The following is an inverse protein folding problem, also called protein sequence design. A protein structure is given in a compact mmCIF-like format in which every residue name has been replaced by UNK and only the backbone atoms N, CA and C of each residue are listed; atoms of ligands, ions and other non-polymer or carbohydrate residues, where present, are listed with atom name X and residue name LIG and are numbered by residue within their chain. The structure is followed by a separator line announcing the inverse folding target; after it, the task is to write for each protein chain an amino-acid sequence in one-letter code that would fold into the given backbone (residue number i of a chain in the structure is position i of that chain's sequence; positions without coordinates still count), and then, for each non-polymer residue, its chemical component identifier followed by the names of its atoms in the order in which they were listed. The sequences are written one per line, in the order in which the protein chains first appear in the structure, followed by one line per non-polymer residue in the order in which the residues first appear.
data_IF_120155913118
#
_entry.id   IF_120155913118
#
_cell.length_a   1.000
_cell.length_b   1.000
_cell.length_c   1.000
_cell.angle_alpha   90.00
_cell.angle_beta   90.00
_cell.angle_gamma   90.00
#
_symmetry.space_group_name_H-M   'P 1'
#
loop_
_entity.id
_entity.type
_entity.pdbx_description
1 polymer ?
#
# COMPACT_ATOMS: atom_id res chain seq x y z
N UNK A 1 -7.14 -23.01 6.91
CA UNK A 1 -6.15 -23.99 6.19
C UNK A 1 -6.40 -23.55 4.46
N UNK A 2 -6.49 -22.11 4.56
CA UNK A 2 -6.84 -21.78 2.94
C UNK A 2 -5.73 -20.93 1.89
N UNK A 3 -4.32 -20.37 3.06
CA UNK A 3 -3.63 -19.44 2.90
C UNK A 3 -2.30 -20.68 2.28
N UNK A 4 -2.23 -21.44 2.15
CA UNK A 4 -1.24 -22.47 1.95
C UNK A 4 -0.95 -23.02 -0.04
N UNK A 5 -2.30 -23.10 -0.24
CA UNK A 5 -2.85 -23.42 -1.51
C UNK A 5 -2.56 -22.62 -2.49
N UNK A 6 -2.60 -21.12 -2.06
CA UNK A 6 -2.16 -19.90 -3.15
C UNK A 6 -0.54 -19.76 -3.25
N UNK A 7 0.43 -20.30 -3.05
CA UNK A 7 1.28 -20.37 -2.98
C UNK A 7 2.33 -22.01 -3.61
N UNK A 8 1.64 -21.90 -4.18
CA UNK A 8 1.55 -23.52 -4.77
C UNK A 8 2.31 -24.49 -4.42
N UNK A 9 1.61 -24.64 -2.60
CA UNK A 9 1.98 -25.75 -1.98
C UNK A 9 0.75 -26.87 -2.52
N UNK A 10 1.30 -28.25 -2.63
CA UNK A 10 0.50 -29.36 -2.28
C UNK A 10 0.18 -30.73 -1.75
N UNK A 11 1.68 -30.05 -0.69
CA UNK A 11 1.64 -31.16 0.78
C UNK A 11 2.44 -30.05 1.94
N UNK A 12 2.02 -30.22 3.09
CA UNK A 12 3.08 -29.66 4.11
C UNK A 12 4.45 -29.63 4.62
N UNK A 13 4.72 -31.09 4.05
CA UNK A 13 6.40 -31.41 4.13
C UNK A 13 7.24 -30.02 3.43
N UNK A 14 6.51 -30.08 2.28
CA UNK A 14 7.21 -28.94 1.67
C UNK A 14 7.37 -27.25 2.61
N UNK A 15 6.30 -27.06 3.58
CA UNK A 15 6.37 -26.12 4.79
C UNK A 15 7.22 -26.01 5.55
N UNK A 16 7.46 -27.60 6.01
CA UNK A 16 8.07 -27.69 7.18
C UNK A 16 9.48 -27.84 7.00
N UNK A 17 10.10 -28.13 5.24
CA UNK A 17 11.50 -27.89 4.76
C UNK A 17 12.00 -26.33 4.60
N UNK A 18 10.97 -25.49 4.64
CA UNK A 18 10.98 -24.23 4.05
C UNK A 18 11.59 -23.21 4.92
N UNK A 19 12.41 -22.58 4.76
CA UNK A 19 13.29 -21.22 5.68
C UNK A 19 12.78 -20.28 5.65
N UNK A 20 13.09 -19.67 6.64
CA UNK A 20 11.65 -18.44 6.91
C UNK A 20 11.94 -17.20 5.54
N UNK A 21 13.04 -17.03 5.33
CA UNK A 21 13.01 -16.36 4.04
C UNK A 21 12.20 -16.68 2.59
N UNK A 22 12.41 -17.97 2.56
CA UNK A 22 11.86 -18.75 1.52
C UNK A 22 10.28 -18.42 1.56
N UNK A 23 9.80 -18.60 2.56
CA UNK A 23 8.26 -18.19 3.17
C UNK A 23 7.93 -16.66 3.01
N UNK A 24 8.59 -16.02 3.49
CA UNK A 24 8.17 -14.14 3.13
C UNK A 24 8.47 -13.98 1.58
N UNK A 25 9.13 -14.60 1.25
CA UNK A 25 9.21 -14.57 -0.49
C UNK A 25 8.36 -14.30 -1.17
N UNK A 26 8.04 -15.82 -0.33
CA UNK A 26 6.46 -16.49 -1.67
C UNK A 26 5.20 -15.45 -1.27
N UNK A 27 5.61 -15.02 0.29
CA UNK A 27 4.25 -14.43 0.94
C UNK A 27 4.28 -12.81 0.01
N UNK A 28 5.36 -12.59 -0.09
CA UNK A 28 5.51 -10.73 -0.92
C UNK A 28 5.03 -11.41 -2.35
N UNK A 29 5.45 -12.12 -2.97
CA UNK A 29 5.06 -12.82 -4.03
C UNK A 29 3.66 -12.57 -4.67
N UNK A 30 2.76 -13.61 -3.69
CA UNK A 30 1.36 -13.81 -3.69
C UNK A 30 0.86 -12.57 -3.29
N UNK A 31 1.12 -11.98 -2.29
CA UNK A 31 0.74 -10.42 -1.85
C UNK A 31 0.48 -9.40 -3.08
N UNK A 32 1.53 -9.43 -4.16
CA UNK A 32 1.89 -8.51 -5.13
C UNK A 32 0.83 -8.86 -6.23
N UNK A 33 0.21 -10.33 -6.28
CA UNK A 33 -0.23 -11.11 -7.39
C UNK A 33 -1.53 -10.70 -7.03
N UNK A 34 -2.29 -11.03 -5.46
CA UNK A 34 -3.32 -10.14 -5.21
C UNK A 34 -3.65 -8.39 -5.80
N UNK A 35 -2.26 -8.01 -5.52
CA UNK A 35 -2.39 -6.18 -5.96
C UNK A 35 -2.52 -6.03 -7.05
N UNK A 36 -2.05 -6.95 -8.06
CA UNK A 36 -2.71 -7.13 -9.68
C UNK A 36 -3.75 -7.78 -10.06
N UNK A 37 -4.51 -8.50 -8.89
CA UNK A 37 -6.01 -8.99 -9.13
C UNK A 37 -6.99 -7.82 -9.06
N UNK A 38 -6.53 -7.03 -8.02
CA UNK A 38 -7.30 -6.49 -7.23
C UNK A 38 -7.32 -4.77 -8.16
N UNK A 39 -6.13 -4.79 -8.95
CA UNK A 39 -6.12 -3.73 -10.20
C UNK A 39 -7.01 -4.26 -11.17
N UNK A 40 -7.04 -4.85 -12.02
CA UNK A 40 -7.54 -5.34 -12.78
C UNK A 40 -9.38 -5.31 -12.87
N UNK A 41 -9.48 -6.18 -11.41
CA UNK A 41 -11.14 -5.66 -10.97
C UNK A 41 -10.97 -3.99 -10.82
N UNK A 42 -10.38 -3.06 -10.15
CA UNK A 42 -10.91 -1.41 -10.39
C UNK A 42 -10.32 -0.83 -11.17
N UNK A 43 -9.92 -1.98 -12.58
CA UNK A 43 -10.38 -1.19 -14.08
C UNK A 43 -11.53 -1.35 -14.36
N UNK A 44 -12.16 -2.45 -13.85
CA UNK A 44 -13.27 -3.06 -14.88
C UNK A 44 -14.33 -2.21 -14.38
N UNK A 45 -14.22 -1.68 -12.88
CA UNK A 45 -15.21 -0.75 -12.13
C UNK A 45 -14.90 0.38 -12.66
N UNK A 46 -13.73 0.88 -12.54
CA UNK A 46 -13.46 2.14 -13.62
C UNK A 46 -14.03 2.24 -14.77
N UNK A 47 -14.08 1.17 -15.34
CA UNK A 47 -14.65 1.48 -17.27
C UNK A 47 -16.40 1.36 -16.89
N UNK A 48 -16.52 0.42 -16.23
CA UNK A 48 -18.53 0.05 -15.99
C UNK A 48 -18.73 1.12 -15.55
N UNK A 49 -18.04 2.22 -14.25
CA UNK A 49 -18.43 3.69 -14.18
C UNK A 49 -18.08 4.47 -14.78
N UNK A 50 -16.71 4.74 -15.72
CA UNK A 50 -17.26 5.33 -17.22
C UNK A 50 -18.19 5.10 -18.24
N UNK A 51 -19.05 3.91 -17.97
CA UNK A 51 -20.14 3.86 -18.81
C UNK A 51 -21.19 4.21 -18.19
N UNK A 52 -20.91 4.29 -16.84
CA UNK A 52 -22.61 4.64 -16.02
C UNK A 52 -22.24 6.34 -15.52
N UNK A 53 -21.08 7.20 -16.09
CA UNK A 53 -21.27 8.32 -15.13
C UNK A 53 -21.45 9.40 -16.19
N UNK A 54 -22.59 9.62 -15.77
CA UNK A 54 -23.23 11.20 -16.04
C UNK A 54 -23.69 12.01 -14.34
N UNK A 55 -22.57 13.07 -14.20
CA UNK A 55 -23.02 13.60 -13.06
C UNK A 55 -22.93 14.80 -13.46
N UNK A 56 -23.83 15.83 -13.60
CA UNK A 56 -24.15 16.61 -14.16
C UNK A 56 -25.59 16.97 -15.01
N UNK A 57 -25.77 18.39 -15.46
CA UNK A 57 -27.03 18.51 -16.30
C UNK A 57 -26.81 17.29 -17.20
N UNK A 58 -28.42 16.13 -17.80
CA UNK A 58 -28.48 15.33 -18.93
C UNK A 58 -27.45 15.95 -19.89
N UNK A 59 -27.05 17.23 -20.28
CA UNK A 59 -26.88 17.62 -21.21
C UNK A 59 -25.04 18.08 -21.50
N UNK A 60 -24.29 17.25 -19.74
CA UNK A 60 -23.24 17.99 -19.90
C UNK A 60 -22.33 17.20 -18.55
N UNK A 61 -22.39 15.61 -19.01
CA UNK A 61 -21.82 14.46 -18.29
C UNK A 61 -20.49 14.32 -17.40
N UNK A 62 -20.17 14.95 -16.03
CA UNK A 62 -18.95 14.90 -15.37
C UNK A 62 -18.49 13.65 -14.96
N UNK A 63 -17.63 12.64 -15.02
CA UNK A 63 -17.16 11.74 -14.20
C UNK A 63 -16.30 12.15 -12.99
N UNK A 64 -17.04 11.38 -11.99
CA UNK A 64 -15.86 11.00 -10.67
C UNK A 64 -14.49 11.28 -10.70
N UNK A 65 -14.13 10.43 -11.26
CA UNK A 65 -13.01 9.73 -11.35
C UNK A 65 -12.53 10.25 -12.85
N UNK A 66 -10.96 11.14 -12.65
CA UNK A 66 -10.80 11.83 -14.21
C UNK A 66 -10.05 10.55 -14.96
N UNK A 67 -9.10 9.80 -14.22
CA UNK A 67 -8.38 8.93 -14.46
C UNK A 67 -7.98 7.93 -13.24
N UNK A 68 -7.74 6.87 -14.04
CA UNK A 68 -7.84 5.56 -13.49
C UNK A 68 -7.26 5.74 -11.77
N UNK A 69 -5.72 6.24 -12.18
CA UNK A 69 -4.95 6.60 -10.64
C UNK A 69 -5.74 7.34 -9.60
N UNK A 70 -6.68 7.84 -9.71
CA UNK A 70 -7.33 8.56 -9.18
C UNK A 70 -8.40 7.64 -7.94
N UNK A 71 -9.21 6.77 -8.57
CA UNK A 71 -9.34 5.49 -8.70
C UNK A 71 -8.82 4.34 -7.84
N UNK A 72 -7.63 3.69 -8.52
CA UNK A 72 -6.53 3.25 -7.70
C UNK A 72 -5.07 3.45 -7.87
N UNK A 73 -4.56 3.57 -6.93
CA UNK A 73 -2.95 3.61 -6.62
C UNK A 73 -2.06 2.69 -6.65
N UNK A 74 -2.33 1.60 -7.78
CA UNK A 74 -1.35 0.65 -8.01
C UNK A 74 -0.04 1.28 -6.91
N UNK A 75 0.99 1.71 -7.41
CA UNK A 75 2.33 2.13 -6.92
C UNK A 75 2.11 1.75 -5.29
N UNK A 76 1.30 2.91 -4.77
CA UNK A 76 1.33 2.38 -3.56
C UNK A 76 0.99 1.34 -2.73
N UNK A 77 -0.45 0.98 -3.36
CA UNK A 77 0.00 -0.55 -2.90
C UNK A 77 1.04 -1.22 -2.76
N UNK A 78 1.85 -1.61 -3.85
CA UNK A 78 2.95 -2.27 -4.34
C UNK A 78 3.92 -1.40 -3.01
N UNK A 79 4.21 -0.71 -2.79
CA UNK A 79 5.01 0.29 -2.06
C UNK A 79 4.69 -0.16 -0.33
N UNK A 80 3.28 0.14 0.36
CA UNK A 80 2.79 -0.62 1.08
C UNK A 80 2.86 -2.62 1.09
N UNK A 81 2.98 -3.43 0.17
CA UNK A 81 3.38 -5.06 0.13
C UNK A 81 4.91 -4.65 0.38
N UNK A 82 6.25 -4.27 -0.60
CA UNK A 82 7.35 -4.04 -0.37
C UNK A 82 7.61 -3.54 1.08
N UNK A 83 6.87 -2.57 1.09
CA UNK A 83 7.76 -1.70 2.82
C UNK A 83 7.51 -3.27 3.83
N UNK A 84 6.42 -4.16 3.54
CA UNK A 84 6.04 -5.22 4.89
C UNK A 84 7.66 -6.43 5.02
N UNK A 85 8.16 -6.39 3.71
CA UNK A 85 8.60 -7.50 3.36
C UNK A 85 10.66 -6.99 3.28
N UNK A 86 10.73 -6.35 2.87
CA UNK A 86 11.94 -5.16 2.29
C UNK A 86 12.43 -4.02 3.28
N UNK A 87 13.29 -4.54 4.90
CA UNK A 87 13.66 -3.46 5.52
C UNK A 87 14.37 -1.83 4.92
N UNK A 88 15.11 -2.57 3.88
CA UNK A 88 15.34 -1.10 3.11
C UNK A 88 14.74 -0.38 2.15
N UNK A 89 13.70 -0.80 1.75
CA UNK A 89 12.86 -0.56 0.39
C UNK A 89 12.49 1.21 0.45
N UNK A 90 12.86 1.46 -0.62
CA UNK A 90 12.53 2.63 -0.97
C UNK A 90 11.13 3.02 -1.96
N UNK A 91 9.88 3.72 -0.93
CA UNK A 91 8.48 4.29 -1.54
C UNK A 91 8.83 4.65 -3.10
N UNK A 92 7.97 4.53 -4.33
CA UNK A 92 8.04 5.24 -5.27
C UNK A 92 6.81 6.20 -5.09
N UNK A 93 5.54 5.54 -5.09
CA UNK A 93 4.62 6.42 -5.07
C UNK A 93 4.26 7.62 -4.59
N UNK A 94 3.54 8.53 -5.50
CA UNK A 94 4.10 9.70 -4.76
C UNK A 94 3.13 9.69 -3.48
N UNK A 95 1.85 9.28 -3.19
CA UNK A 95 1.41 8.86 -1.69
C UNK A 95 2.29 8.51 -0.83
N UNK A 96 2.76 7.44 -1.18
CA UNK A 96 3.97 7.04 -0.52
C UNK A 96 4.95 8.03 0.29
N UNK A 97 5.30 8.40 -0.97
CA UNK A 97 6.49 9.52 -0.34
C UNK A 97 6.14 10.51 0.20
N UNK A 98 4.69 11.59 0.54
CA UNK A 98 4.08 12.24 0.69
C UNK A 98 3.73 11.79 2.16
N UNK A 99 3.67 10.30 2.69
CA UNK A 99 2.94 9.46 3.61
C UNK A 99 4.81 9.69 4.74
N UNK A 100 5.68 9.13 3.60
CA UNK A 100 6.89 9.21 4.45
C UNK A 100 7.48 10.45 4.92
N UNK A 101 7.49 11.75 3.83
CA UNK A 101 7.26 13.01 4.67
C UNK A 101 6.79 13.28 5.81
N UNK A 102 5.46 13.22 5.92
CA UNK A 102 4.68 13.97 6.94
C UNK A 102 5.10 13.02 8.59
N UNK A 103 5.28 11.70 8.23
CA UNK A 103 6.10 10.84 8.91
C UNK A 103 7.06 11.65 9.80
N UNK A 104 8.50 11.89 9.09
CA UNK A 104 9.62 12.26 9.45
C UNK A 104 9.48 13.99 10.03
N UNK A 105 8.28 14.62 9.31
CA UNK A 105 7.73 15.51 10.22
C UNK A 105 7.18 15.83 11.38
N UNK A 106 6.29 14.85 11.27
CA UNK A 106 6.12 14.42 13.39
C UNK A 106 6.73 13.82 13.93
N UNK A 107 7.73 13.25 13.17
CA UNK A 107 8.74 12.72 14.07
C UNK A 107 9.71 13.62 15.11
N UNK A 108 10.20 14.55 14.05
CA UNK A 108 11.14 15.50 14.34
C UNK A 108 10.37 16.95 15.31
N UNK A 109 8.93 16.70 14.78
CA UNK A 109 8.22 17.75 15.95
C UNK A 109 8.09 17.53 17.44
N UNK A 110 8.05 15.73 17.68
CA UNK A 110 7.86 15.36 18.69
C UNK A 110 9.10 15.25 19.45
N UNK A 111 10.54 15.17 18.99
CA UNK A 111 11.85 14.78 19.35
C UNK A 111 12.00 16.55 19.87
N UNK A 112 11.32 17.76 19.23
CA UNK A 112 11.61 19.43 19.54
C UNK A 112 11.22 19.18 20.59
N UNK A 113 9.35 18.97 20.85
CA UNK A 113 8.92 19.00 21.93
C UNK A 113 9.55 18.40 23.51
N UNK A 114 10.14 17.32 23.19
CA UNK A 114 10.70 16.25 24.11
C UNK A 114 12.17 17.24 24.76
N UNK A 115 12.47 17.99 23.88
CA UNK A 115 13.73 18.63 24.22
C UNK A 115 13.48 19.83 24.87
N UNK A 116 12.28 20.57 24.52
CA UNK A 116 11.81 21.67 24.80
C UNK A 116 11.80 21.37 26.69
N UNK A 117 10.69 20.10 26.54
CA UNK A 117 10.58 19.96 27.92
C UNK A 117 11.65 20.04 28.56
N UNK A 118 12.49 18.59 28.38
CA UNK A 118 13.95 18.39 28.93
C UNK A 118 14.73 19.95 29.88
N UNK A 119 14.88 20.88 28.69
CA UNK A 119 15.18 21.83 28.81
C UNK A 119 14.69 23.09 29.97
N UNK A 120 13.19 23.18 30.03
CA UNK A 120 12.44 23.65 31.07
C UNK A 120 12.84 23.03 32.72
N UNK A 121 12.66 21.77 32.55
CA UNK A 121 12.96 20.46 34.00
C UNK A 121 14.20 20.81 34.59
N UNK A 122 15.66 21.20 33.70
CA UNK A 122 16.56 21.28 34.12
C UNK A 122 17.32 22.86 34.66
N UNK A 123 16.19 23.52 34.74
CA UNK A 123 16.77 25.15 35.51
C UNK A 123 16.25 25.73 36.60
N UNK A 124 15.45 24.18 37.68
CA UNK A 124 15.13 24.73 38.81
C UNK A 124 16.80 23.79 40.02
#
# INVERSE_FOLDING_TARGET
MNSLAYLGFHNISEIEEMGLAEYQLRMEAYNLQRVSQERDLALQAFLNQSVQATKGSEKHPIPKYKKFSQFFDYDKFVDDVRGHYEPDYQPTSKASLEKKRNDLIVKRWREFQKMKQKQRGGNG
#
